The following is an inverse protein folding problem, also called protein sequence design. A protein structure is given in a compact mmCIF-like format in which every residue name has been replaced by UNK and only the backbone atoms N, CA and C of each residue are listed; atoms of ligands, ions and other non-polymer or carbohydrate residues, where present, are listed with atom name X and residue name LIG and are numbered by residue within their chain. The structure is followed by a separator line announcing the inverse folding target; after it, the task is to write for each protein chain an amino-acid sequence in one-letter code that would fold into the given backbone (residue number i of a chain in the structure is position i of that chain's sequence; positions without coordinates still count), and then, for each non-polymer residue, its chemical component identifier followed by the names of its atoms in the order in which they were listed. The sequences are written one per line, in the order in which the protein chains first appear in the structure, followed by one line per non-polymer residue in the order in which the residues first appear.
data_IF_239042652436
#
_entry.id   IF_239042652436
#
_cell.length_a   1.000
_cell.length_b   1.000
_cell.length_c   1.000
_cell.angle_alpha   90.00
_cell.angle_beta   90.00
_cell.angle_gamma   90.00
#
_symmetry.space_group_name_H-M   'P 1'
#
loop_
_entity.id
_entity.type
_entity.pdbx_description
1 polymer ?
#
# COMPACT_ATOMS: atom_id res chain seq x y z
N UNK A 1 -11.36 -10.83 17.35
CA UNK A 1 -11.36 -11.58 16.02
C UNK A 1 -11.67 -10.78 14.89
N UNK A 2 -12.16 -10.43 14.33
CA UNK A 2 -11.81 -9.86 12.83
C UNK A 2 -10.41 -8.49 12.85
N UNK A 3 -11.07 -7.63 13.44
CA UNK A 3 -9.72 -6.87 13.32
C UNK A 3 -8.18 -7.56 14.03
N UNK A 4 -8.14 -8.59 14.63
CA UNK A 4 -6.94 -9.96 14.97
C UNK A 4 -6.43 -10.07 13.77
N UNK A 5 -7.60 -10.47 12.70
CA UNK A 5 -7.26 -11.39 11.82
C UNK A 5 -6.65 -10.36 10.93
N UNK A 6 -7.25 -8.82 10.55
CA UNK A 6 -6.91 -7.89 9.27
C UNK A 6 -5.25 -7.62 10.20
N UNK A 7 -5.31 -7.15 11.47
CA UNK A 7 -3.76 -6.84 12.02
C UNK A 7 -2.63 -8.18 11.81
N UNK A 8 -2.74 -9.35 11.75
CA UNK A 8 -2.08 -10.74 11.37
C UNK A 8 -1.62 -10.09 9.60
N UNK A 9 -2.57 -9.74 8.69
CA UNK A 9 -2.06 -9.75 7.73
C UNK A 9 -1.20 -7.91 6.98
N UNK A 10 -1.19 -7.32 8.20
CA UNK A 10 -1.21 -6.01 8.01
C UNK A 10 0.28 -6.33 8.49
N UNK A 11 0.61 -6.82 9.56
CA UNK A 11 2.03 -7.10 9.80
C UNK A 11 2.85 -8.58 8.77
N UNK A 12 2.16 -9.35 8.21
CA UNK A 12 2.87 -10.25 6.86
C UNK A 12 3.09 -8.97 5.64
N UNK A 13 2.33 -8.17 4.99
CA UNK A 13 2.36 -6.99 4.31
C UNK A 13 3.83 -6.15 4.50
N UNK A 14 3.94 -5.72 5.97
CA UNK A 14 4.92 -5.08 6.35
C UNK A 14 6.38 -6.01 6.74
N UNK A 15 6.09 -7.45 6.90
CA UNK A 15 7.74 -7.99 6.46
C UNK A 15 8.01 -8.27 5.08
N UNK A 16 6.96 -8.37 4.25
CA UNK A 16 7.45 -8.39 3.19
C UNK A 16 8.23 -7.13 2.70
N UNK A 17 7.14 -6.10 3.03
CA UNK A 17 7.94 -4.36 2.16
C UNK A 17 9.92 -4.49 3.02
N UNK A 18 9.12 -4.83 4.40
CA UNK A 18 10.88 -4.57 5.05
C UNK A 18 11.64 -5.27 4.73
N UNK A 19 11.36 -6.71 3.91
CA UNK A 19 12.70 -7.29 3.05
C UNK A 19 12.51 -6.56 1.29
N UNK A 20 11.92 -6.09 1.07
CA UNK A 20 11.77 -6.02 -0.35
C UNK A 20 11.97 -4.47 -0.79
N UNK A 21 10.94 -3.69 0.18
CA UNK A 21 10.98 -2.44 -0.14
C UNK A 21 11.00 -1.52 0.89
N UNK A 22 11.58 -1.58 2.42
CA UNK A 22 12.01 -1.00 2.99
C UNK A 22 11.91 0.31 3.61
N UNK A 23 12.66 1.18 2.41
CA UNK A 23 12.18 2.70 2.54
C UNK A 23 10.96 3.30 2.33
N UNK A 24 10.05 2.69 1.42
CA UNK A 24 8.14 2.83 1.29
C UNK A 24 7.87 2.92 2.58
N UNK A 25 7.59 1.99 3.39
CA UNK A 25 7.17 1.88 5.06
C UNK A 25 7.50 3.57 5.16
N UNK A 26 8.19 3.89 5.19
CA UNK A 26 8.21 5.78 6.16
C UNK A 26 7.29 6.93 5.11
N UNK A 27 6.85 6.47 3.80
CA UNK A 27 5.78 7.43 3.27
C UNK A 27 4.76 7.73 3.29
N UNK A 28 3.82 7.00 3.65
CA UNK A 28 2.70 7.27 4.43
C UNK A 28 2.49 7.11 6.08
N UNK A 29 1.69 7.65 6.05
CA UNK A 29 1.27 7.92 8.09
C UNK A 29 1.19 6.04 8.22
N UNK A 30 0.46 5.70 7.53
CA UNK A 30 0.20 4.09 7.45
C UNK A 30 0.57 3.18 6.14
N UNK A 31 0.90 2.38 6.42
CA UNK A 31 1.24 1.03 4.75
C UNK A 31 -0.31 0.84 4.57
N UNK A 32 -1.36 0.45 5.56
CA UNK A 32 -2.81 0.50 5.16
C UNK A 32 -3.97 1.95 5.16
N UNK A 33 -3.19 2.95 4.39
CA UNK A 33 -4.16 4.39 3.62
C UNK A 33 -4.64 3.42 2.26
N UNK A 34 -5.20 3.71 1.79
CA UNK A 34 -6.31 3.47 0.65
C UNK A 34 -5.68 3.97 -0.21
N UNK A 35 -4.56 5.06 -0.13
CA UNK A 35 -3.42 5.03 -1.60
C UNK A 35 -2.25 4.43 -1.80
N UNK A 36 -1.64 3.77 -0.49
CA UNK A 36 -0.17 3.30 -0.49
C UNK A 36 -1.07 1.65 -0.52
N UNK A 37 -1.83 1.34 -0.55
CA UNK A 37 -2.58 -0.37 -0.62
C UNK A 37 -2.70 -0.08 -1.92
N UNK A 38 -3.72 0.70 -2.69
CA UNK A 38 -4.14 0.92 -4.24
C UNK A 38 -2.63 1.45 -4.86
N UNK A 39 -1.87 1.84 -4.65
CA UNK A 39 -0.39 1.92 -4.74
C UNK A 39 0.26 0.31 -5.48
N UNK A 40 0.73 -0.07 -3.66
CA UNK A 40 1.64 -1.41 -3.68
C UNK A 40 0.81 -2.89 -4.29
N UNK A 41 -0.79 -2.85 -4.68
CA UNK A 41 -1.13 -3.58 -5.85
C UNK A 41 -1.22 -3.24 -6.95
N UNK A 42 -1.51 -1.70 -7.68
CA UNK A 42 -0.75 -1.70 -8.47
C UNK A 42 0.61 -1.92 -9.39
N UNK A 43 1.58 -1.35 -8.44
CA UNK A 43 2.71 -1.43 -8.81
C UNK A 43 3.85 -1.95 -7.73
N UNK A 44 3.67 -3.10 -8.31
CA UNK A 44 3.66 -4.15 -7.30
C UNK A 44 5.40 -4.34 -6.46
N UNK A 45 6.31 -4.14 -7.14
CA UNK A 45 7.78 -3.86 -7.18
C UNK A 45 8.39 -2.39 -7.19
N UNK A 46 9.60 -2.17 -6.55
CA UNK A 46 9.99 -1.41 -7.10
C UNK A 46 10.33 -0.61 -8.60
N UNK A 47 10.57 -1.96 -8.77
CA UNK A 47 10.59 -1.22 -10.47
C UNK A 47 9.26 -1.11 -11.41
N UNK A 48 8.36 -1.40 -11.26
CA UNK A 48 6.79 -1.33 -11.40
C UNK A 48 7.19 0.02 -10.82
N UNK A 49 6.97 0.81 -10.02
CA UNK A 49 7.57 2.01 -9.85
C UNK A 49 8.20 2.84 -10.99
N UNK A 50 9.26 2.68 -10.94
CA UNK A 50 10.50 3.38 -11.66
C UNK A 50 9.61 3.47 -13.48
N UNK A 51 9.15 2.29 -13.82
CA UNK A 51 8.63 1.94 -15.02
C UNK A 51 7.42 2.42 -15.54
N UNK A 52 6.69 2.93 -14.62
CA UNK A 52 5.33 3.53 -14.30
C UNK A 52 5.30 5.20 -14.93
N UNK A 53 4.38 5.28 -15.85
CA UNK A 53 4.18 6.82 -16.57
C UNK A 53 4.01 7.49 -14.79
N UNK A 54 4.86 8.79 -14.68
CA UNK A 54 4.42 9.82 -13.42
C UNK A 54 2.89 10.48 -13.36
N UNK A 55 2.41 10.56 -13.99
CA UNK A 55 0.93 11.24 -14.38
C UNK A 55 0.12 9.85 -13.79
N UNK A 56 0.53 8.56 -14.25
CA UNK A 56 -0.64 7.64 -13.53
C UNK A 56 -0.63 7.62 -11.75
N UNK A 57 1.23 8.17 -11.33
CA UNK A 57 1.20 7.72 -9.68
C UNK A 57 0.24 8.50 -9.37
N UNK A 58 0.91 10.07 -10.16
CA UNK A 58 0.01 11.08 -9.27
C UNK A 58 -1.63 11.30 -9.57
N UNK A 59 -1.82 10.35 -10.37
CA UNK A 59 -3.66 10.65 -10.43
C UNK A 59 -3.73 9.49 -9.65
N UNK A 60 -3.43 8.69 -9.34
CA UNK A 60 -3.97 7.91 -8.11
C UNK A 60 -3.37 8.41 -6.79
N UNK A 61 -2.66 9.04 -6.70
CA UNK A 61 -2.46 9.56 -5.61
C UNK A 61 -4.03 10.45 -5.34
N UNK A 62 -3.92 11.51 -6.05
CA UNK A 62 -4.93 12.68 -5.97
C UNK A 62 -6.16 11.60 -5.83
N UNK A 63 -6.46 10.52 -6.51
CA UNK A 63 -8.07 10.17 -6.76
C UNK A 63 -8.31 9.41 -5.24
N UNK A 64 -6.92 8.32 -4.78
CA UNK A 64 -7.64 8.23 -3.45
C UNK A 64 -6.67 9.04 -2.14
N UNK A 65 -6.30 9.94 -2.38
CA UNK A 65 -5.97 11.03 -1.10
C UNK A 65 -7.09 12.39 -1.01
N UNK A 66 -7.23 12.67 0.25
CA UNK A 66 -8.22 13.76 0.25
C UNK A 66 -7.50 15.29 0.22
N UNK A 67 -5.92 15.12 -0.76
CA UNK A 67 -5.06 16.76 -0.62
C UNK A 67 -4.68 16.99 -2.13
N UNK A 68 -4.07 17.77 -2.06
CA UNK A 68 -4.09 18.71 -3.31
C UNK A 68 -2.76 18.19 -3.99
N UNK A 69 -1.97 18.59 -5.22
CA UNK A 69 -1.20 18.36 -6.31
C UNK A 69 0.10 18.22 -5.83
N UNK A 70 0.13 19.35 -4.95
CA UNK A 70 1.98 19.38 -4.15
C UNK A 70 1.91 18.05 -3.45
N UNK A 71 0.86 17.79 -2.68
CA UNK A 71 0.92 16.41 -2.17
C UNK A 71 1.12 15.07 -2.54
N UNK A 72 0.68 14.94 -4.10
CA UNK A 72 0.61 13.91 -4.87
C UNK A 72 2.26 14.09 -5.21
N UNK A 73 2.70 14.76 -5.73
CA UNK A 73 4.52 14.77 -6.29
C UNK A 73 5.29 15.26 -5.03
N UNK A 74 5.02 15.53 -3.84
CA UNK A 74 6.03 15.08 -2.84
C UNK A 74 5.90 13.63 -2.67
N UNK A 75 4.53 12.60 -2.81
CA UNK A 75 4.82 11.35 -2.49
C UNK A 75 5.44 10.55 -3.44
N UNK A 76 5.24 11.10 -5.08
CA UNK A 76 5.48 10.37 -5.97
C UNK A 76 6.83 10.49 -5.78
N UNK A 77 7.51 11.35 -5.61
CA UNK A 77 9.48 11.73 -5.23
C UNK A 77 9.78 10.74 -4.14
N UNK A 78 9.43 10.77 -3.10
CA UNK A 78 9.51 9.72 -1.88
C UNK A 78 9.26 8.28 -2.77
N UNK A 79 8.61 8.23 -3.24
CA UNK A 79 8.21 6.57 -3.54
C UNK A 79 9.26 6.30 -4.67
N UNK A 80 9.49 7.56 -6.15
CA UNK A 80 10.79 6.90 -6.72
C UNK A 80 12.08 6.72 -6.17
N UNK A 81 12.20 8.04 -4.78
CA UNK A 81 13.79 7.37 -4.30
C UNK A 81 13.54 6.75 -3.25
N UNK A 82 12.13 5.81 -3.13
CA UNK A 82 12.60 4.70 -2.30
C UNK A 82 12.81 3.24 -2.70
N UNK A 83 12.37 3.40 -4.58
CA UNK A 83 12.43 1.99 -5.24
C UNK A 83 13.65 2.38 -5.55
N UNK A 84 14.67 3.14 -6.50
CA UNK A 84 15.86 3.13 -6.56
C UNK A 84 16.48 3.11 -5.09
N UNK A 85 16.60 3.12 -3.81
CA UNK A 85 17.17 2.63 -2.61
C UNK A 85 16.98 1.42 -2.32
N UNK A 86 15.58 0.69 -3.24
CA UNK A 86 15.70 -0.56 -2.75
C UNK A 86 16.54 -1.67 -3.81
N UNK A 87 16.70 -0.77 -4.83
CA UNK A 87 17.47 -1.45 -6.17
C UNK A 87 18.64 -2.28 -5.78
N UNK A 88 19.39 -1.30 -4.31
CA UNK A 88 20.61 -1.26 -4.61
C UNK A 88 20.52 -2.41 -2.75
N UNK A 89 19.52 -2.57 -2.48
CA UNK A 89 19.70 -3.51 -1.45
C UNK A 89 19.31 -5.01 -1.71
N UNK A 90 18.33 -5.36 -2.78
CA UNK A 90 18.51 -7.08 -3.16
C UNK A 90 17.44 -7.78 -3.99
N UNK A 91 17.40 -8.64 -4.34
CA UNK A 91 16.55 -8.81 -5.40
C UNK A 91 15.08 -9.03 -4.87
N UNK A 92 14.67 -8.76 -5.14
CA UNK A 92 12.61 -9.08 -5.17
C UNK A 92 12.49 -10.13 -6.08
N UNK A 93 12.16 -11.31 -5.30
CA UNK A 93 11.46 -12.24 -6.37
C UNK A 93 10.33 -12.14 -6.16
N UNK A 94 9.52 -13.23 -7.49
CA UNK A 94 8.06 -12.96 -7.80
C UNK A 94 7.14 -13.51 -6.83
N UNK A 95 7.39 -14.09 -5.81
CA UNK A 95 7.07 -14.88 -4.52
C UNK A 95 6.59 -14.07 -3.96
N UNK A 96 7.77 -12.80 -3.54
CA UNK A 96 7.40 -11.27 -2.54
C UNK A 96 5.85 -10.74 -3.09
N UNK A 97 6.26 -10.34 -4.09
CA UNK A 97 5.23 -9.78 -5.44
C UNK A 97 3.71 -9.82 -5.06
N UNK A 98 3.77 -11.48 -5.35
CA UNK A 98 2.57 -12.71 -5.40
C UNK A 98 1.51 -12.22 -3.53
N UNK A 99 3.02 -12.46 -2.58
CA UNK A 99 2.46 -12.10 -1.30
C UNK A 99 2.18 -10.62 -0.94
N UNK A 100 2.70 -9.98 -1.03
CA UNK A 100 2.24 -8.81 -0.87
C UNK A 100 0.77 -8.25 -1.61
N UNK A 101 0.62 -8.59 -2.99
CA UNK A 101 -1.04 -8.81 -3.68
C UNK A 101 -1.58 -9.27 -2.71
N UNK A 102 -1.30 -10.71 -2.37
CA UNK A 102 -2.32 -11.62 -1.80
C UNK A 102 -2.82 -10.73 0.04
N UNK A 103 -1.75 -10.25 0.50
CA UNK A 103 -2.02 -9.63 1.81
C UNK A 103 -2.40 -8.48 1.57
N UNK A 104 -2.16 -7.97 0.73
CA UNK A 104 -3.46 -6.32 0.60
C UNK A 104 -4.65 -7.10 0.30
N UNK A 105 -4.99 -7.76 -0.78
CA UNK A 105 -6.33 -8.45 -0.78
C UNK A 105 -7.00 -9.21 0.64
N UNK A 106 -6.60 -9.66 1.01
CA UNK A 106 -7.41 -9.70 2.55
C UNK A 106 -7.67 -8.73 3.14
N UNK A 107 -6.39 -7.20 3.82
CA UNK A 107 -6.79 -6.35 4.57
C UNK A 107 -7.50 -5.81 4.01
N UNK A 108 -8.05 -5.44 3.02
CA UNK A 108 -8.65 -4.85 1.57
C UNK A 108 -10.41 -5.89 2.16
N UNK A 109 -10.55 -7.18 1.90
CA UNK A 109 -11.85 -8.38 2.63
C UNK A 109 -11.94 -7.83 4.02
N UNK A 110 -11.05 -7.21 4.52
CA UNK A 110 -11.73 -7.49 6.26
C UNK A 110 -11.85 -6.15 6.67
N UNK A 111 -11.29 -5.01 6.06
CA UNK A 111 -12.00 -3.30 5.99
C UNK A 111 -13.16 -3.75 5.66
N UNK A 112 -13.72 -3.65 4.25
CA UNK A 112 -15.49 -4.30 4.08
C UNK A 112 -15.85 -4.94 4.84
N UNK A 113 -15.60 -6.13 5.84
CA UNK A 113 -16.58 -6.44 6.63
C UNK A 113 -16.48 -6.42 7.88
N UNK A 114 -15.27 -5.49 8.33
CA UNK A 114 -15.46 -4.37 9.95
C UNK A 114 -16.39 -3.41 9.37
N UNK A 115 -16.10 -2.61 8.18
CA UNK A 115 -17.37 -1.72 7.53
C UNK A 115 -18.86 -2.14 7.99
N UNK A 116 -19.09 -3.36 7.26
CA UNK A 116 -20.02 -3.71 7.00
C UNK A 116 -20.29 -3.79 8.55
N UNK A 117 -19.77 -4.16 9.49
CA UNK A 117 -21.14 -4.73 10.97
C UNK A 117 -20.81 -3.33 11.81
N UNK A 118 -20.14 -2.27 11.21
CA UNK A 118 -20.08 -0.91 12.04
C UNK A 118 -21.49 -0.57 11.40
N UNK A 119 -21.62 -0.10 10.26
CA UNK A 119 -22.77 0.02 9.60
C UNK A 119 -24.44 -0.76 10.30
N UNK A 120 -24.37 -1.67 9.82
CA UNK A 120 -25.28 -2.65 10.70
C UNK A 120 -25.54 -2.50 12.18
N UNK A 121 -24.53 -2.12 13.02
CA UNK A 121 -24.15 -1.49 14.26
C UNK A 121 -25.45 -0.08 14.81
N UNK A 122 -25.31 0.59 13.72
CA UNK A 122 -25.17 2.12 14.00
C UNK A 122 -26.94 1.81 13.31
N UNK A 123 -27.18 1.04 12.57
CA UNK A 123 -29.14 1.37 12.32
C UNK A 123 -29.94 0.71 13.42
N UNK A 124 -29.27 -0.52 14.17
CA UNK A 124 -29.91 -1.04 15.88
C UNK A 124 -29.81 0.11 17.04
N UNK A 125 -29.64 1.33 16.82
CA UNK A 125 -29.60 2.17 17.98
C UNK A 125 -30.59 3.44 17.25
#
# INVERSE_FOLDING_TARGET
MLMDNRSAYVNKLQGELHMAFPQYLGIFSKVTTNTSLTLLETYTSPDAFIEADKQEIVDVIKSTARFGLTYANNKYHAIIQAAHEAQAFGYIIDSNIRRIRLYISFIRKYDVKVQSKLTLLSHRK
#
